data_IF_195474390190
#
_entry.id   IF_195474390190
#
_cell.length_a   1.000
_cell.length_b   1.000
_cell.length_c   1.000
_cell.angle_alpha   90.00
_cell.angle_beta   90.00
_cell.angle_gamma   90.00
#
_symmetry.space_group_name_H-M   'P 1'
#
loop_
_entity.id
_entity.type
_entity.pdbx_description
1 polymer ?
#
# COMPACT_ATOMS: atom_id res chain seq x y z
N UNK A 1 -21.13 14.30 -9.76
CA UNK A 1 -21.30 12.92 -9.34
C UNK A 1 -20.47 11.90 -9.37
N UNK A 2 -19.47 12.08 -7.86
CA UNK A 2 -18.42 11.32 -7.89
C UNK A 2 -18.68 9.88 -8.23
N UNK A 3 -17.48 8.61 -8.72
CA UNK A 3 -17.25 7.28 -8.76
C UNK A 3 -18.18 7.30 -7.02
N UNK A 4 -19.22 6.61 -6.73
CA UNK A 4 -19.34 5.69 -5.45
C UNK A 4 -18.37 4.22 -5.57
N UNK A 5 -17.33 4.09 -5.23
CA UNK A 5 -16.83 2.80 -4.98
C UNK A 5 -17.35 1.95 -4.37
N UNK A 6 -17.67 0.91 -4.00
CA UNK A 6 -18.40 -0.80 -3.51
C UNK A 6 -18.16 -0.53 -2.20
N UNK A 7 -18.96 -0.64 -1.23
CA UNK A 7 -18.57 -0.40 0.12
C UNK A 7 -18.85 -1.89 0.82
N UNK A 8 -17.98 -2.33 1.19
CA UNK A 8 -17.94 -3.97 1.76
C UNK A 8 -17.83 -3.60 3.17
N UNK A 9 -19.05 -4.54 3.65
CA UNK A 9 -19.74 -4.18 4.95
C UNK A 9 -18.74 -5.46 6.25
N UNK A 10 -17.80 -6.46 5.13
CA UNK A 10 -17.74 -7.46 5.94
C UNK A 10 -16.70 -8.00 4.95
N UNK A 11 -15.31 -8.35 5.33
CA UNK A 11 -14.23 -8.85 5.04
C UNK A 11 -14.22 -10.40 4.76
N UNK A 12 -13.27 -11.09 3.41
CA UNK A 12 -13.77 -12.49 3.16
C UNK A 12 -13.81 -13.06 4.71
N UNK A 13 -14.96 -14.17 5.33
CA UNK A 13 -14.79 -15.05 5.97
C UNK A 13 -15.22 -14.23 7.23
N UNK A 14 -16.52 -13.32 7.28
CA UNK A 14 -17.40 -12.99 8.72
C UNK A 14 -16.29 -12.03 9.63
N UNK A 15 -15.30 -11.81 9.44
CA UNK A 15 -14.44 -10.87 10.58
C UNK A 15 -14.66 -9.54 10.43
N UNK A 16 -15.23 -9.08 11.59
CA UNK A 16 -15.59 -7.36 11.83
C UNK A 16 -14.05 -6.66 10.71
N UNK A 17 -14.72 -6.04 9.90
CA UNK A 17 -13.87 -4.80 9.04
C UNK A 17 -12.49 -4.00 9.67
N UNK A 18 -12.94 -3.73 11.20
CA UNK A 18 -11.96 -3.34 12.34
C UNK A 18 -10.56 -4.55 12.33
N UNK A 19 -10.48 -5.44 12.63
CA UNK A 19 -9.70 -6.54 12.79
C UNK A 19 -9.22 -7.03 11.21
N UNK A 20 -9.94 -7.19 10.26
CA UNK A 20 -9.07 -7.52 8.91
C UNK A 20 -8.25 -6.23 8.11
N UNK A 21 -8.81 -4.77 8.63
CA UNK A 21 -8.04 -3.91 8.51
C UNK A 21 -6.27 -4.05 9.22
N UNK A 22 -6.12 -4.26 10.51
CA UNK A 22 -5.64 -4.73 11.07
C UNK A 22 -4.62 -5.72 10.48
N UNK A 23 -4.87 -6.72 10.32
CA UNK A 23 -4.47 -7.93 9.81
C UNK A 23 -4.13 -7.74 8.66
N UNK A 24 -4.30 -7.13 7.48
CA UNK A 24 -3.74 -6.66 6.42
C UNK A 24 -2.75 -5.82 6.87
N UNK A 25 -2.68 -4.50 7.85
CA UNK A 25 -1.47 -3.85 8.01
C UNK A 25 -0.01 -4.47 8.19
N UNK A 26 -0.23 -5.72 9.35
CA UNK A 26 0.62 -6.80 9.87
C UNK A 26 1.10 -7.55 8.75
N UNK A 27 0.27 -8.08 8.10
CA UNK A 27 1.24 -8.67 7.03
C UNK A 27 1.77 -8.63 5.80
N UNK A 28 1.13 -6.83 5.28
CA UNK A 28 1.82 -6.08 4.76
C UNK A 28 3.27 -5.64 5.54
N UNK A 29 3.34 -5.42 6.73
CA UNK A 29 4.85 -5.05 7.03
C UNK A 29 5.76 -6.48 7.04
N UNK A 30 5.26 -7.82 7.52
CA UNK A 30 6.13 -8.24 7.36
C UNK A 30 6.34 -8.78 5.46
N UNK A 31 5.16 -8.87 4.88
CA UNK A 31 5.65 -9.03 3.55
C UNK A 31 6.79 -8.02 2.37
N UNK A 32 6.50 -6.68 3.34
CA UNK A 32 7.75 -5.59 2.83
C UNK A 32 9.12 -5.87 2.82
N UNK A 33 9.31 -6.12 4.77
CA UNK A 33 10.28 -6.03 5.19
C UNK A 33 10.87 -7.79 4.16
N UNK A 34 10.48 -8.49 4.05
CA UNK A 34 10.26 -9.70 3.38
C UNK A 34 11.15 -9.59 1.80
N UNK A 35 9.93 -8.29 1.15
CA UNK A 35 10.65 -7.89 -0.33
C UNK A 35 12.14 -6.77 0.03
N UNK A 36 12.08 -6.30 0.84
CA UNK A 36 13.70 -5.48 0.86
C UNK A 36 14.54 -6.13 1.08
N UNK A 37 14.49 -7.31 1.99
CA UNK A 37 15.29 -8.56 1.84
C UNK A 37 15.51 -9.05 0.84
N UNK A 38 14.88 -9.71 0.33
CA UNK A 38 15.27 -10.13 -1.14
C UNK A 38 15.58 -9.56 -2.42
N UNK A 39 15.06 -7.87 -2.64
CA UNK A 39 15.46 -6.84 -3.67
C UNK A 39 17.05 -6.85 -3.14
N UNK A 40 17.40 -6.44 -1.89
CA UNK A 40 19.11 -6.05 -1.55
C UNK A 40 19.86 -7.71 -1.95
N UNK A 41 19.07 -8.69 -1.60
CA UNK A 41 20.05 -10.03 -2.05
C UNK A 41 20.25 -10.23 -3.33
N UNK A 42 19.04 -10.00 -4.52
CA UNK A 42 19.58 -9.40 -5.65
C UNK A 42 20.41 -8.98 -6.07
N UNK A 43 20.79 -7.35 -5.57
CA UNK A 43 21.36 -6.62 -5.66
C UNK A 43 22.84 -6.77 -5.56
N UNK A 44 23.10 -7.74 -4.62
CA UNK A 44 24.00 -8.70 -4.05
C UNK A 44 24.54 -9.46 -5.02
N UNK A 45 23.53 -10.23 -5.88
CA UNK A 45 23.91 -11.07 -6.77
C UNK A 45 24.40 -10.24 -7.77
N UNK A 46 23.89 -9.31 -8.13
CA UNK A 46 24.47 -8.53 -9.29
C UNK A 46 25.69 -7.78 -9.37
N UNK A 47 25.89 -6.96 -8.19
CA UNK A 47 27.48 -6.75 -8.05
C UNK A 47 28.05 -7.91 -8.46
N UNK A 48 28.38 -9.18 -7.41
CA UNK A 48 28.87 -10.46 -7.35
C UNK A 48 29.42 -10.54 -8.95
N UNK A 49 28.00 -10.99 -9.62
CA UNK A 49 28.20 -10.88 -11.15
C UNK A 49 29.11 -10.29 -11.88
N UNK A 50 28.58 -8.85 -11.84
CA UNK A 50 30.05 -7.67 -12.18
C UNK A 50 31.32 -8.05 -12.15
N UNK A 51 31.55 -8.23 -10.37
CA UNK A 51 33.30 -7.96 -10.23
C UNK A 51 33.51 -9.61 -11.03
N UNK A 52 32.29 -10.84 -11.03
CA UNK A 52 33.09 -12.04 -11.37
C UNK A 52 33.43 -11.51 -12.86
N UNK A 53 33.06 -11.03 -13.45
CA UNK A 53 32.68 -11.25 -15.24
C UNK A 53 33.89 -9.93 -15.49
N UNK A 54 34.68 -9.00 -14.67
CA UNK A 54 35.64 -8.43 -14.81
C UNK A 54 37.00 -9.22 -14.47
N UNK A 55 36.76 -9.98 -13.70
CA UNK A 55 38.10 -10.99 -13.39
C UNK A 55 38.02 -12.34 -14.58
N UNK A 56 37.23 -12.89 -14.80
CA UNK A 56 36.88 -13.79 -16.06
C UNK A 56 35.98 -13.36 -17.43
N UNK A 57 36.69 -12.73 -18.32
CA UNK A 57 35.67 -12.20 -19.44
C UNK A 57 35.14 -13.53 -20.32
N UNK A 58 33.15 -13.14 -20.10
CA UNK A 58 32.90 -14.39 -20.92
C UNK A 58 32.70 -14.33 -22.02
N UNK A 59 33.56 -15.06 -23.68
CA UNK A 59 33.47 -14.60 -24.91
C UNK A 59 32.16 -14.21 -25.73
N UNK A 60 31.13 -14.64 -24.80
CA UNK A 60 29.74 -14.42 -25.45
C UNK A 60 29.41 -12.65 -25.37
N UNK A 61 29.49 -11.75 -24.57
CA UNK A 61 29.07 -10.54 -24.47
C UNK A 61 30.79 -9.87 -23.65
N UNK A 62 30.45 -8.57 -24.44
CA UNK A 62 31.25 -7.35 -24.41
C UNK A 62 30.97 -6.76 -22.70
N UNK A 63 32.69 -6.10 -22.07
CA UNK A 63 32.33 -5.69 -20.97
C UNK A 63 31.45 -4.85 -21.18
N UNK A 64 31.47 -3.79 -22.01
CA UNK A 64 30.67 -2.36 -21.84
C UNK A 64 29.30 -2.89 -21.97
N UNK A 65 28.42 -3.83 -22.36
CA UNK A 65 27.08 -4.74 -22.69
C UNK A 65 26.59 -4.69 -21.07
N UNK A 66 27.72 -5.63 -20.29
CA UNK A 66 27.44 -6.06 -19.31
C UNK A 66 27.30 -4.86 -18.41
N UNK A 67 28.29 -4.29 -17.97
CA UNK A 67 27.94 -2.74 -17.29
C UNK A 67 26.61 -2.21 -17.63
N UNK A 68 26.24 -1.47 -18.89
CA UNK A 68 24.86 -1.15 -19.09
C UNK A 68 23.98 -1.68 -18.95
N UNK A 69 23.81 -3.17 -19.05
CA UNK A 69 22.68 -4.05 -18.16
C UNK A 69 22.31 -3.77 -16.77
N UNK A 70 23.72 -3.52 -16.51
CA UNK A 70 24.08 -3.79 -14.65
C UNK A 70 23.47 -2.39 -14.23
N UNK A 71 23.58 -1.00 -14.68
CA UNK A 71 23.41 -0.25 -13.93
C UNK A 71 22.30 0.22 -14.23
N UNK A 72 21.60 -0.36 -15.28
CA UNK A 72 19.84 -0.03 -15.75
C UNK A 72 19.18 -0.75 -14.74
N UNK A 73 19.58 -2.35 -14.03
CA UNK A 73 19.07 -2.92 -12.99
C UNK A 73 19.59 -2.27 -11.58
N UNK A 74 20.23 -1.55 -11.51
CA UNK A 74 20.77 -1.12 -10.39
C UNK A 74 19.73 0.58 -10.37
N UNK A 75 19.31 1.02 -11.31
CA UNK A 75 17.79 2.03 -11.42
C UNK A 75 17.11 1.25 -11.13
N UNK A 76 16.93 0.07 -11.98
CA UNK A 76 15.28 -0.13 -11.79
C UNK A 76 15.07 -0.95 -10.19
N UNK A 77 16.38 -1.29 -9.48
CA UNK A 77 16.48 -1.95 -8.20
C UNK A 77 16.24 -0.97 -7.12
N UNK A 78 16.87 0.18 -7.38
CA UNK A 78 16.57 1.35 -6.39
C UNK A 78 15.76 1.86 -6.17
N UNK A 79 14.94 2.12 -7.38
CA UNK A 79 12.85 2.46 -7.91
C UNK A 79 12.55 1.20 -6.75
N UNK A 80 12.93 0.04 -6.66
CA UNK A 80 11.73 -1.16 -6.40
C UNK A 80 11.63 -0.88 -4.93
N UNK A 81 13.32 -0.92 -3.81
CA UNK A 81 13.66 -0.60 -2.32
C UNK A 81 12.62 1.11 -1.97
N UNK A 82 12.95 1.75 -2.89
CA UNK A 82 12.28 3.11 -2.11
C UNK A 82 10.45 2.70 -2.61
N UNK A 83 10.07 2.09 -3.54
CA UNK A 83 8.55 2.20 -3.13
C UNK A 83 8.12 1.08 -2.10
N UNK A 84 8.77 -0.02 -1.98
CA UNK A 84 8.85 -0.64 -0.75
C UNK A 84 9.10 -0.20 0.77
N UNK A 85 9.74 0.88 0.64
CA UNK A 85 10.19 1.71 2.08
C UNK A 85 8.87 2.78 2.54
N UNK A 86 8.12 3.50 1.29
CA UNK A 86 6.93 3.51 0.65
C UNK A 86 6.38 2.97 1.53
N UNK A 87 5.60 1.56 1.21
CA UNK A 87 4.65 1.00 1.47
C UNK A 87 4.68 0.02 3.01
N UNK A 88 5.93 0.21 3.49
CA UNK A 88 6.51 0.08 5.09
C UNK A 88 6.26 1.11 5.98
N UNK A 89 6.39 2.34 4.95
CA UNK A 89 5.96 3.72 6.23
C UNK A 89 4.42 3.64 6.41
N UNK A 90 3.49 3.59 4.95
CA UNK A 90 2.18 3.60 5.09
C UNK A 90 1.70 2.44 5.72
N UNK A 91 2.07 1.15 5.74
CA UNK A 91 1.81 0.46 6.44
C UNK A 91 1.83 0.45 8.38
N UNK A 92 2.97 1.19 8.44
CA UNK A 92 3.20 1.75 10.21
C UNK A 92 1.69 2.58 10.57
N UNK A 93 1.46 3.48 9.41
CA UNK A 93 0.62 4.67 10.00
C UNK A 93 -1.00 3.98 9.64
N UNK A 94 -1.27 3.00 8.76
CA UNK A 94 -2.26 2.25 8.87
C UNK A 94 -2.22 1.78 10.25
N UNK A 95 -1.58 0.67 10.77
CA UNK A 95 -1.74 0.51 12.19
C UNK A 95 -1.81 1.01 13.11
N UNK A 96 -1.22 1.99 13.43
CA UNK A 96 -1.48 3.22 14.45
C UNK A 96 -2.78 3.70 14.39
N UNK A 97 -2.84 4.44 12.53
CA UNK A 97 -4.42 5.02 12.92
C UNK A 97 -5.50 4.02 13.02
N UNK A 98 -5.58 2.84 13.14
CA UNK A 98 -6.72 1.78 13.27
C UNK A 98 -6.45 1.40 14.82
N UNK A 99 -5.61 1.45 15.29
CA UNK A 99 -5.28 1.30 16.74
C UNK A 99 -5.87 2.33 17.64
N UNK A 100 -5.63 3.91 17.53
CA UNK A 100 -6.17 4.66 17.87
C UNK A 100 -7.07 5.34 17.35
N UNK A 101 -8.16 4.54 16.39
CA UNK A 101 -9.40 4.88 15.98
C UNK A 101 -9.31 6.42 15.73
N UNK A 102 -8.55 6.98 15.60
CA UNK A 102 -8.55 8.48 14.99
C UNK A 102 -8.80 8.82 13.64
N UNK A 103 -10.41 9.31 13.00
CA UNK A 103 -10.36 9.22 11.63
C UNK A 103 -9.70 10.22 10.67
N UNK A 104 -8.70 11.31 11.41
CA UNK A 104 -8.19 12.04 10.55
C UNK A 104 -6.53 11.29 10.24
N UNK A 105 -6.69 10.49 11.00
CA UNK A 105 -4.45 9.61 10.77
C UNK A 105 -5.31 8.83 9.42
N UNK A 106 -6.15 7.86 9.21
CA UNK A 106 -6.79 7.21 8.67
C UNK A 106 -7.09 7.87 6.96
N UNK A 107 -7.89 9.02 7.53
CA UNK A 107 -7.80 10.28 6.25
C UNK A 107 -6.62 10.56 5.22
N UNK A 108 -5.59 10.37 5.90
CA UNK A 108 -4.15 11.16 5.54
C UNK A 108 -3.63 9.90 5.37
N UNK A 109 -3.74 8.17 5.11
CA UNK A 109 -3.13 7.15 5.26
C UNK A 109 -4.01 7.20 3.88
N UNK A 110 -5.09 7.75 3.32
CA UNK A 110 -5.97 6.93 2.40
C UNK A 110 -5.26 7.90 1.14
N UNK A 111 -4.61 9.04 1.61
CA UNK A 111 -4.52 10.15 0.21
C UNK A 111 -3.06 9.65 -0.12
N UNK A 112 -2.71 8.87 0.89
CA UNK A 112 -0.95 8.40 1.33
C UNK A 112 -1.31 7.11 0.30
N UNK A 113 -1.90 6.13 0.14
CA UNK A 113 -1.88 4.98 -0.42
C UNK A 113 -2.63 5.22 -2.15
N UNK A 114 -3.48 5.84 -2.27
CA UNK A 114 -3.79 6.50 -3.78
C UNK A 114 -1.97 6.82 -4.38
N UNK A 115 -1.35 7.52 -3.66
CA UNK A 115 -0.11 8.14 -4.18
C UNK A 115 0.84 6.94 -4.79
N UNK A 116 1.10 5.76 -3.49
CA UNK A 116 1.63 4.51 -3.69
C UNK A 116 1.11 3.86 -4.61
N UNK A 117 -0.20 3.69 -5.11
CA UNK A 117 -1.16 3.05 -5.94
C UNK A 117 -0.40 3.71 -7.27
N UNK A 118 -0.13 5.19 -7.40
CA UNK A 118 0.04 5.72 -8.63
C UNK A 118 1.68 5.16 -8.98
N UNK A 119 2.61 5.33 -7.54
CA UNK A 119 4.18 4.70 -7.62
C UNK A 119 4.21 3.40 -8.15
N UNK A 120 3.27 2.31 -7.14
CA UNK A 120 3.40 0.97 -8.33
C UNK A 120 2.87 0.70 -10.24
N UNK A 121 1.82 1.75 -10.05
CA UNK A 121 1.22 1.53 -11.71
C UNK A 121 3.09 2.04 -12.47
N UNK A 122 3.42 3.07 -11.95
CA UNK A 122 5.26 3.56 -12.13
C UNK A 122 6.15 2.68 -12.29
N UNK A 123 6.28 1.37 -11.35
CA UNK A 123 7.09 0.07 -11.22
C UNK A 123 6.36 -0.39 -12.30
N UNK A 124 4.94 -0.42 -12.61
CA UNK A 124 4.87 -1.82 -13.62
C UNK A 124 5.28 -1.18 -14.70
N UNK A 125 5.63 -0.26 -15.35
CA UNK A 125 5.88 0.41 -16.31
C UNK A 125 7.56 0.32 -16.56
N UNK A 126 8.17 0.96 -15.50
CA UNK A 126 9.75 0.45 -15.66
C UNK A 126 10.15 -0.99 -15.64
N UNK A 127 9.32 -2.09 -14.91
CA UNK A 127 9.82 -3.12 -14.98
C UNK A 127 9.55 -3.82 -16.17
N UNK A 128 8.43 -3.03 -17.09
CA UNK A 128 8.16 -3.61 -18.41
C UNK A 128 8.95 -3.49 -19.23
N UNK A 129 9.86 -2.14 -19.15
CA UNK A 129 10.39 -1.83 -20.25
C UNK A 129 12.32 -2.03 -20.30
N UNK A 130 12.38 -2.71 -18.52
CA UNK A 130 14.08 -3.00 -18.13
C UNK A 130 14.23 -4.53 -17.90
N UNK A 131 12.88 -5.30 -17.81
CA UNK A 131 12.98 -6.97 -17.44
C UNK A 131 12.25 -7.49 -18.39
N UNK A 132 11.50 -7.19 -18.80
CA UNK A 132 10.56 -7.86 -19.88
C UNK A 132 9.04 -8.03 -19.23
N UNK A 133 8.15 -8.62 -20.22
CA UNK A 133 6.84 -8.97 -20.12
C UNK A 133 6.71 -10.04 -18.44
N UNK A 134 7.54 -11.24 -19.21
CA UNK A 134 7.15 -12.18 -17.84
C UNK A 134 8.06 -11.43 -16.24
N UNK A 135 8.72 -10.75 -16.29
CA UNK A 135 8.84 -10.24 -15.11
C UNK A 135 7.56 -8.96 -14.48
N UNK A 136 6.81 -8.89 -15.35
CA UNK A 136 5.75 -7.95 -14.99
C UNK A 136 4.37 -8.75 -14.33
N UNK A 137 4.43 -9.74 -14.45
CA UNK A 137 2.76 -10.59 -14.34
C UNK A 137 2.71 -10.06 -13.28
N UNK A 138 4.02 -10.80 -11.90
CA UNK A 138 3.93 -10.87 -10.50
C UNK A 138 3.72 -9.79 -9.79
N UNK A 139 4.41 -8.54 -10.56
CA UNK A 139 3.96 -7.15 -10.14
C UNK A 139 2.80 -6.42 -10.25
N UNK A 140 1.79 -6.84 -11.37
CA UNK A 140 0.94 -6.60 -11.59
C UNK A 140 -0.51 -7.64 -10.99
N UNK A 141 -0.10 -8.56 -10.57
CA UNK A 141 -0.78 -9.08 -9.47
C UNK A 141 -0.53 -8.64 -8.08
N UNK A 142 0.60 -8.28 -7.52
CA UNK A 142 1.03 -7.05 -6.35
C UNK A 142 0.33 -6.17 -6.87
N UNK A 143 0.28 -5.21 -7.62
CA UNK A 143 -0.74 -4.06 -7.85
C UNK A 143 -2.04 -4.38 -7.50
N UNK A 144 -2.53 -5.16 -8.29
CA UNK A 144 -3.65 -5.84 -7.98
C UNK A 144 -4.50 -5.79 -6.44
N UNK A 145 -3.75 -6.34 -5.76
CA UNK A 145 -3.66 -7.21 -4.84
C UNK A 145 -3.27 -5.74 -3.59
N UNK A 146 -3.03 -4.19 -4.06
CA UNK A 146 -2.64 -2.99 -3.53
C UNK A 146 -4.27 -2.17 -3.81
N UNK A 147 -4.30 -2.53 -4.91
CA UNK A 147 -6.02 -2.05 -5.14
C UNK A 147 -7.05 -2.52 -4.01
N UNK A 148 -7.23 -4.17 -4.11
CA UNK A 148 -7.84 -4.75 -3.42
C UNK A 148 -7.92 -4.30 -1.75
N UNK A 149 -6.39 -3.98 -1.18
CA UNK A 149 -5.87 -3.62 0.03
C UNK A 149 -6.71 -2.16 0.29
N UNK A 150 -6.28 -1.24 -0.36
CA UNK A 150 -6.79 0.05 -0.66
C UNK A 150 -8.22 0.15 -0.63
N UNK A 151 -9.36 -0.73 -1.48
CA UNK A 151 -10.62 -0.39 -1.13
C UNK A 151 -10.88 -0.85 -0.10
N UNK A 152 -10.51 -2.21 0.57
CA UNK A 152 -11.11 -2.20 2.03
C UNK A 152 -11.01 -1.23 3.35
N UNK A 153 -9.43 -0.69 3.19
CA UNK A 153 -8.80 0.29 4.36
C UNK A 153 -9.45 1.72 4.07
N UNK A 154 -10.24 1.83 2.73
CA UNK A 154 -11.13 3.17 2.56
C UNK A 154 -12.47 2.91 2.98
N UNK A 155 -12.81 1.31 3.31
CA UNK A 155 -14.22 0.81 3.71
C UNK A 155 -14.27 1.01 4.84
N UNK A 156 -13.15 0.88 5.78
CA UNK A 156 -13.05 0.65 7.46
C UNK A 156 -12.56 2.26 7.51
N UNK A 157 -12.27 3.44 6.82
CA UNK A 157 -12.23 4.77 7.19
C UNK A 157 -13.50 5.02 7.25
N UNK A 158 -14.78 5.20 6.17
CA UNK A 158 -15.66 5.36 6.02
C UNK A 158 -17.00 5.04 7.19
N UNK A 159 -16.73 3.56 7.24
CA UNK A 159 -17.34 3.19 8.42
C UNK A 159 -16.70 3.49 10.24
N UNK A 160 -15.72 4.19 10.02
CA UNK A 160 -15.25 4.86 11.42
C UNK A 160 -15.68 6.24 11.31
N UNK A 161 -16.02 6.77 10.05
CA UNK A 161 -16.09 8.64 10.39
C UNK A 161 -17.86 8.24 10.40
N UNK A 162 -18.50 7.03 9.55
CA UNK A 162 -19.82 7.07 10.57
C UNK A 162 -19.97 6.92 11.52
N UNK A 163 -19.29 5.86 11.94
CA UNK A 163 -19.61 6.14 14.08
C UNK A 163 -18.70 7.00 14.56
N UNK A 164 -18.18 7.87 14.03
CA UNK A 164 -17.77 9.46 15.00
C UNK A 164 -18.53 10.28 14.90
N UNK A 165 -19.52 10.29 13.61
CA UNK A 165 -20.75 10.90 12.96
C UNK A 165 -22.02 11.25 14.77
N UNK A 166 -21.95 12.07 15.23
CA UNK A 166 -23.22 12.24 16.24
C UNK A 166 -24.44 11.55 15.64
N UNK A 167 -25.42 10.32 16.19
CA UNK A 167 -26.37 9.46 15.80
C UNK A 167 -27.34 10.89 15.62
N UNK A 168 -28.15 11.24 14.85
CA UNK A 168 -29.16 11.98 14.57
C UNK A 168 -30.16 11.83 15.49
N UNK A 169 -30.45 10.45 16.40
CA UNK A 169 -30.81 10.83 17.87
C UNK A 169 -30.58 11.00 18.84
N UNK A 170 -29.23 11.86 18.97
CA UNK A 170 -29.33 12.61 20.08
C UNK A 170 -29.58 14.28 20.15
N UNK A 171 -29.74 14.52 18.20
CA UNK A 171 -29.99 15.87 18.31
C UNK A 171 -31.04 16.24 18.69
N UNK A 172 -32.49 14.88 18.72
CA UNK A 172 -33.76 15.09 18.89
C UNK A 172 -33.86 15.48 20.51
N UNK A 173 -32.81 14.79 20.96
CA UNK A 173 -32.80 15.15 22.96
C UNK A 173 -32.48 16.73 23.04
N UNK A 174 -31.85 17.65 22.01
CA UNK A 174 -31.32 18.80 22.13
C UNK A 174 -32.51 19.46 21.72
N UNK A 175 -33.64 19.78 21.27
CA UNK A 175 -34.63 20.47 20.51
C UNK A 175 -35.86 20.00 21.10
N UNK A 176 -35.78 19.17 22.02
CA UNK A 176 -37.08 18.58 23.13
C UNK A 176 -36.80 19.90 24.52
N UNK A 177 -37.34 21.22 24.10
CA UNK A 177 -37.50 22.13 25.16
C UNK A 177 -38.85 21.36 26.22
N UNK A 178 -38.65 21.27 27.50
CA UNK A 178 -39.49 20.74 27.85
C UNK A 178 -40.96 21.92 28.11
N UNK A 179 -41.87 21.85 27.39
CA UNK A 179 -43.26 22.76 27.49
C UNK A 179 -43.16 23.05 29.11
N UNK A 180 -42.96 23.53 29.45
CA UNK A 180 -43.77 24.18 31.26
C UNK A 180 -45.06 24.97 30.65
N UNK A 181 -45.86 23.52 31.73
CA UNK A 181 -47.26 24.04 31.64
C UNK A 181 -47.20 25.52 32.23
N UNK A 182 -47.97 26.21 31.35
CA UNK A 182 -48.52 27.60 31.98
C UNK A 182 -49.90 27.14 32.82
N UNK A 183 -49.35 27.04 33.91
CA UNK A 183 -50.25 27.35 35.11
C UNK A 183 -51.36 28.90 35.15
N UNK A 184 -52.21 28.45 34.50
CA UNK A 184 -53.50 29.81 35.28
C UNK A 184 -54.56 28.80 35.38
#
# INVERSE_FOLDING_TARGET
MGFQLPRVSRCCCCVPLRIGSMLIGYFSIIFSCLAMATVSWYIYKVVSYVEHNKLHPNPEHTQEEVEKKALSLYVSFAYYLSVFLYYFIISIVLVIGVHSNKPNLLRSYVKAAMFLFALAVALVVVTCVFMGFFATLPILKWCFTLLVCMVVVRSTYLEMEEQNKPRVYEMQNLYMTPNVPLMA
#
